data_IF_211069341255
#
_entry.id   IF_211069341255
#
_cell.length_a   1.000
_cell.length_b   1.000
_cell.length_c   1.000
_cell.angle_alpha   90.00
_cell.angle_beta   90.00
_cell.angle_gamma   90.00
#
_symmetry.space_group_name_H-M   'P 1'
#
loop_
_entity.id
_entity.type
_entity.pdbx_description
1 polymer ?
#
# COMPACT_ATOMS: atom_id res chain seq x y z
N UNK A 1 48.95 24.33 20.46
CA UNK A 1 47.44 24.71 20.48
C UNK A 1 46.58 25.58 19.31
N UNK A 2 45.68 24.63 19.08
CA UNK A 2 44.20 24.59 18.58
C UNK A 2 44.11 26.07 17.56
N UNK A 3 43.39 26.34 16.79
CA UNK A 3 42.21 25.02 16.39
C UNK A 3 42.00 25.12 15.05
N UNK A 4 41.66 24.08 14.39
CA UNK A 4 40.16 23.93 13.62
C UNK A 4 39.40 25.15 13.29
N UNK A 5 40.11 25.54 11.73
CA UNK A 5 38.18 26.03 11.01
C UNK A 5 38.16 24.91 9.97
N UNK A 6 37.09 24.51 10.28
CA UNK A 6 35.83 23.48 9.60
C UNK A 6 35.46 24.27 8.30
N UNK A 7 36.02 23.84 7.43
CA UNK A 7 35.59 24.79 5.15
C UNK A 7 34.19 23.24 5.68
N UNK A 8 33.29 24.28 5.58
CA UNK A 8 32.08 23.80 5.43
C UNK A 8 31.96 23.37 4.16
N UNK A 9 31.59 22.06 4.02
CA UNK A 9 31.01 21.21 2.75
C UNK A 9 29.74 21.42 3.45
N UNK A 10 28.79 21.76 3.42
CA UNK A 10 27.06 21.31 3.47
C UNK A 10 26.80 21.17 2.15
N UNK A 11 26.66 19.97 2.10
CA UNK A 11 25.81 19.04 0.77
C UNK A 11 24.40 19.09 0.27
N UNK A 12 23.89 20.07 0.15
CA UNK A 12 22.48 20.04 0.00
C UNK A 12 22.11 18.86 -0.46
N UNK A 13 21.40 17.78 0.44
CA UNK A 13 20.49 16.56 -0.56
C UNK A 13 19.48 17.53 -0.51
N UNK A 14 18.96 18.50 -1.44
CA UNK A 14 17.41 18.76 -2.21
C UNK A 14 17.62 17.84 -3.11
N UNK A 15 16.86 16.73 -2.00
CA UNK A 15 16.23 15.43 -2.20
C UNK A 15 14.76 16.43 -2.97
N UNK A 16 14.85 16.06 -3.82
CA UNK A 16 13.93 16.20 -5.08
C UNK A 16 12.51 15.51 -4.53
N UNK A 17 11.82 15.81 -3.59
CA UNK A 17 10.16 15.33 -3.27
C UNK A 17 9.46 15.53 -4.34
N UNK A 18 10.03 14.94 -5.45
CA UNK A 18 8.82 14.26 -6.47
C UNK A 18 7.68 13.85 -5.75
N UNK A 19 6.43 14.76 -6.18
CA UNK A 19 5.16 13.92 -5.01
C UNK A 19 5.13 12.88 -5.98
N UNK A 20 5.61 11.49 -5.56
CA UNK A 20 5.09 10.24 -6.35
C UNK A 20 3.56 10.02 -6.28
N UNK A 21 3.34 10.07 -7.57
CA UNK A 21 1.49 9.52 -7.65
C UNK A 21 1.80 8.44 -8.61
N UNK A 22 0.71 7.22 -7.98
CA UNK A 22 0.63 6.30 -8.20
C UNK A 22 -0.68 5.91 -8.85
N UNK A 23 -1.17 5.20 -9.90
CA UNK A 23 -2.60 5.40 -9.82
C UNK A 23 -2.59 3.83 -10.41
N UNK A 24 -3.77 3.40 -9.41
CA UNK A 24 -4.16 2.14 -9.05
C UNK A 24 -5.94 2.20 -10.19
N UNK A 25 -5.41 0.69 -11.03
CA UNK A 25 -6.60 1.00 -11.71
C UNK A 25 -7.21 -0.81 -11.80
N UNK A 26 -8.59 -0.91 -12.29
CA UNK A 26 -9.33 -2.02 -12.08
C UNK A 26 -8.69 -2.21 -13.82
N UNK A 27 -8.19 -4.31 -13.26
CA UNK A 27 -7.91 -4.59 -14.72
C UNK A 27 -9.10 -5.74 -15.18
N UNK A 28 -8.99 -6.50 -16.33
CA UNK A 28 -9.80 -6.89 -16.91
C UNK A 28 -9.34 -8.44 -17.66
N UNK A 29 -9.66 -9.11 -17.70
CA UNK A 29 -9.19 -10.63 -17.86
C UNK A 29 -7.81 -10.97 -17.67
N UNK A 30 -7.44 -12.08 -18.46
CA UNK A 30 -6.20 -12.59 -17.51
C UNK A 30 -4.97 -12.09 -18.31
N UNK A 31 -5.05 -10.95 -18.61
CA UNK A 31 -3.74 -10.21 -19.06
C UNK A 31 -3.63 -8.77 -18.78
N UNK A 32 -4.73 -8.96 -18.14
CA UNK A 32 -4.60 -6.91 -17.31
C UNK A 32 -5.11 -5.75 -18.07
N UNK A 33 -6.08 -6.01 -19.20
CA UNK A 33 -6.78 -5.12 -19.93
C UNK A 33 -7.14 -3.77 -18.62
N UNK A 34 -6.73 -2.72 -18.59
CA UNK A 34 -6.91 -1.75 -18.05
C UNK A 34 -8.19 -0.94 -18.05
N UNK A 35 -8.83 -0.79 -17.05
CA UNK A 35 -10.00 -0.80 -16.33
C UNK A 35 -10.09 0.67 -15.77
N UNK A 36 -11.53 1.12 -15.13
CA UNK A 36 -11.20 2.68 -14.60
C UNK A 36 -10.18 2.42 -13.36
N UNK A 37 -9.93 3.30 -13.17
CA UNK A 37 -9.20 3.95 -11.95
C UNK A 37 -9.83 4.12 -10.88
N UNK A 38 -9.10 3.07 -9.95
CA UNK A 38 -9.64 2.60 -8.53
C UNK A 38 -9.37 3.25 -7.52
N UNK A 39 -7.89 3.74 -7.28
CA UNK A 39 -7.72 4.47 -6.32
C UNK A 39 -6.46 5.50 -6.86
N UNK A 40 -6.06 6.77 -6.16
CA UNK A 40 -4.68 7.77 -6.44
C UNK A 40 -3.60 7.63 -5.40
N UNK A 41 -2.69 6.75 -5.38
CA UNK A 41 -1.93 6.95 -3.87
C UNK A 41 -0.59 8.28 -4.76
N UNK A 42 -1.11 9.27 -3.62
CA UNK A 42 0.02 10.53 -3.54
C UNK A 42 1.01 10.58 -2.18
N UNK A 43 1.98 10.77 -2.31
CA UNK A 43 2.59 10.48 -1.04
C UNK A 43 2.27 9.64 0.09
N UNK A 44 1.24 10.00 1.39
CA UNK A 44 1.54 9.44 2.60
C UNK A 44 -0.82 8.55 2.21
N UNK A 45 -1.22 9.22 1.20
CA UNK A 45 -2.57 9.19 1.43
C UNK A 45 -3.09 8.21 0.02
N UNK A 46 -3.76 7.38 0.29
CA UNK A 46 -4.64 6.73 -0.73
C UNK A 46 -5.63 7.66 -0.89
N UNK A 47 -6.23 7.77 -2.01
CA UNK A 47 -7.92 8.47 -2.44
C UNK A 47 -8.36 7.38 -3.03
N UNK A 48 -9.57 7.59 -2.98
CA UNK A 48 -10.55 6.73 -3.94
C UNK A 48 -10.52 7.72 -5.40
N UNK A 49 -9.98 6.72 -6.79
CA UNK A 49 -10.11 7.74 -7.72
C UNK A 49 -11.78 7.67 -8.18
N UNK A 50 -11.67 8.91 -9.44
CA UNK A 50 -13.06 9.06 -10.28
C UNK A 50 -12.73 9.17 -11.10
N UNK A 51 -13.27 8.55 -12.28
CA UNK A 51 -13.28 8.71 -13.92
C UNK A 51 -12.33 7.89 -14.31
N UNK A 52 -12.60 7.83 -15.80
CA UNK A 52 -11.21 7.38 -15.74
C UNK A 52 -9.45 7.76 -16.27
N UNK A 53 -9.47 9.13 -15.40
CA UNK A 53 -8.11 9.41 -15.75
C UNK A 53 -7.60 9.58 -14.15
N UNK A 54 -8.52 8.97 -13.12
CA UNK A 54 -7.75 9.07 -11.51
C UNK A 54 -7.67 10.82 -11.42
N UNK A 55 -9.11 10.93 -11.34
CA UNK A 55 -9.48 12.30 -10.60
C UNK A 55 -9.44 11.83 -8.62
N UNK A 56 -8.93 12.22 -8.46
CA UNK A 56 -8.28 12.19 -6.97
C UNK A 56 -9.67 12.31 -5.77
N UNK A 57 -10.25 11.38 -5.23
CA UNK A 57 -11.71 11.76 -4.47
C UNK A 57 -11.42 11.61 -3.23
N UNK A 58 -12.11 11.49 -2.16
CA UNK A 58 -11.46 11.40 -0.92
C UNK A 58 -10.72 10.79 -0.41
N UNK A 59 -9.92 10.91 0.11
CA UNK A 59 -8.68 10.28 1.18
C UNK A 59 -9.88 8.66 1.73
N UNK A 60 -9.28 8.01 2.01
CA UNK A 60 -9.97 7.06 2.64
C UNK A 60 -8.97 6.18 3.38
N UNK A 61 -7.56 6.33 3.75
CA UNK A 61 -6.33 5.94 4.26
C UNK A 61 -5.05 6.88 3.88
N UNK A 62 -4.70 6.96 5.42
CA UNK A 62 -3.46 7.75 5.67
C UNK A 62 -2.03 7.27 5.88
N UNK A 63 -1.29 6.84 5.82
CA UNK A 63 -0.23 6.08 6.28
C UNK A 63 0.77 6.87 6.66
N UNK A 64 1.28 6.45 7.73
CA UNK A 64 2.12 7.25 8.63
C UNK A 64 3.32 6.40 9.13
N UNK A 65 4.43 6.63 9.13
CA UNK A 65 5.63 5.37 8.87
C UNK A 65 5.24 3.75 8.41
N UNK A 66 4.72 3.03 9.91
CA UNK A 66 4.60 1.57 9.48
C UNK A 66 3.53 1.52 9.80
N UNK A 67 2.20 2.21 10.23
CA UNK A 67 0.74 2.23 10.27
C UNK A 67 0.17 2.86 9.11
N UNK A 68 -1.45 2.58 9.15
CA UNK A 68 -2.11 2.72 8.26
C UNK A 68 -3.30 3.02 9.14
N UNK A 69 -4.09 4.37 8.92
CA UNK A 69 -4.89 4.97 9.50
C UNK A 69 -6.28 5.24 8.57
N UNK A 70 -7.46 4.36 8.81
CA UNK A 70 -8.94 5.29 8.39
C UNK A 70 -8.88 6.90 7.82
N UNK A 71 -9.05 7.37 6.75
CA UNK A 71 -9.17 8.87 6.97
C UNK A 71 -10.06 9.09 8.00
N UNK A 72 -10.35 10.30 8.49
CA UNK A 72 -11.28 10.98 9.28
C UNK A 72 -12.34 11.71 8.21
N UNK A 73 -11.80 11.98 7.02
CA UNK A 73 -12.35 13.52 6.59
C UNK A 73 -11.88 12.96 5.35
N UNK A 74 -12.68 13.55 4.40
CA UNK A 74 -12.08 13.56 2.82
C UNK A 74 -10.91 13.92 2.39
N UNK A 75 -10.38 14.58 3.36
CA UNK A 75 -9.18 15.83 3.27
C UNK A 75 -7.60 14.74 3.61
N UNK A 76 -7.91 13.58 3.80
CA UNK A 76 -7.06 12.85 4.70
C UNK A 76 -6.43 13.52 6.48
N UNK A 77 -7.18 13.59 7.30
CA UNK A 77 -7.03 13.71 8.97
C UNK A 77 -6.60 12.25 9.11
N UNK A 78 -5.67 11.95 9.77
CA UNK A 78 -6.06 10.45 10.46
C UNK A 78 -7.01 10.19 10.93
N UNK A 79 -7.27 9.02 11.26
CA UNK A 79 -8.07 8.51 12.30
C UNK A 79 -8.42 7.47 12.93
N UNK A 80 -8.95 6.49 13.43
CA UNK A 80 -8.94 5.19 13.51
C UNK A 80 -7.49 4.35 12.58
N UNK A 81 -6.41 3.85 13.51
CA UNK A 81 -5.79 3.24 12.79
C UNK A 81 -6.34 1.73 12.29
N UNK A 82 -5.79 1.23 11.33
CA UNK A 82 -6.95 0.23 10.52
C UNK A 82 -5.53 -0.95 10.53
N UNK A 83 -4.37 -0.52 9.83
CA UNK A 83 -3.38 -1.52 9.92
C UNK A 83 -1.97 -1.35 10.42
N UNK A 84 -1.06 -2.11 10.40
CA UNK A 84 0.30 -2.06 10.77
C UNK A 84 1.18 -2.98 9.93
N UNK A 85 1.86 -2.03 9.10
CA UNK A 85 3.33 -3.15 8.40
C UNK A 85 4.29 -4.07 9.72
N UNK A 86 4.45 -5.21 9.80
CA UNK A 86 5.22 -5.35 10.38
C UNK A 86 6.28 -6.70 9.53
N UNK A 87 7.49 -6.55 9.43
CA UNK A 87 8.11 -7.50 8.11
C UNK A 87 7.56 -7.53 6.93
N UNK A 88 6.61 -8.77 6.57
CA UNK A 88 6.27 -9.26 5.39
C UNK A 88 4.45 -9.50 6.03
N UNK A 89 4.20 -9.08 7.07
CA UNK A 89 2.56 -8.51 7.42
C UNK A 89 2.24 -7.95 7.26
N UNK A 90 1.03 -7.33 7.33
CA UNK A 90 0.25 -6.72 7.14
C UNK A 90 -1.09 -6.99 8.28
N UNK A 91 -0.82 -6.46 9.31
CA UNK A 91 -1.65 -6.66 10.54
C UNK A 91 -2.67 -5.91 10.86
N UNK A 92 -4.01 -6.03 11.16
CA UNK A 92 -5.22 -5.09 11.95
C UNK A 92 -5.25 -5.00 12.90
N UNK A 93 -5.23 -3.61 12.97
CA UNK A 93 -5.10 -2.91 14.18
C UNK A 93 -6.20 -2.27 14.60
N UNK A 94 -6.44 -1.41 16.07
CA UNK A 94 -7.87 -0.84 15.83
C UNK A 94 -7.17 0.30 17.00
N UNK A 95 -8.35 1.21 17.33
CA UNK A 95 -8.24 2.54 17.96
C UNK A 95 -7.28 3.74 17.42
N UNK A 96 -6.36 4.29 18.52
CA UNK A 96 -5.74 5.44 17.85
C UNK A 96 -4.34 5.14 17.89
N UNK A 97 -3.98 4.46 18.57
CA UNK A 97 -2.38 3.61 18.92
C UNK A 97 -2.09 2.83 18.49
N UNK A 98 -3.13 1.86 17.69
CA UNK A 98 -2.89 0.60 16.64
C UNK A 98 -2.82 -0.44 18.12
N UNK A 99 -3.75 -0.64 18.59
CA UNK A 99 -4.08 -1.59 19.16
C UNK A 99 -3.68 -3.51 18.02
N UNK A 100 -2.95 -3.89 18.69
CA UNK A 100 -2.88 -4.98 17.60
C UNK A 100 -3.77 -6.15 17.34
N UNK A 101 -4.25 -6.57 16.34
CA UNK A 101 -5.60 -7.75 15.85
C UNK A 101 -4.33 -8.86 15.28
N UNK A 102 -5.62 -9.42 14.68
CA UNK A 102 -5.01 -10.44 13.79
C UNK A 102 -4.25 -10.22 12.37
N UNK A 103 -3.50 -10.91 12.15
CA UNK A 103 -3.15 -10.82 10.31
C UNK A 103 -4.38 -10.47 9.66
N UNK A 104 -4.01 -9.74 8.19
CA UNK A 104 -4.56 -9.33 7.04
C UNK A 104 -3.95 -9.93 6.40
N UNK A 105 -2.75 -9.63 5.76
CA UNK A 105 -2.22 -10.48 4.98
C UNK A 105 -0.79 -10.60 5.23
N UNK A 106 -0.21 -11.77 4.61
CA UNK A 106 1.47 -12.00 4.26
C UNK A 106 2.08 -12.18 2.96
N UNK A 107 3.08 -11.19 2.50
CA UNK A 107 3.56 -11.18 1.93
C UNK A 107 5.10 -12.29 1.63
N UNK A 108 4.76 -12.97 0.83
CA UNK A 108 6.26 -13.96 0.60
C UNK A 108 6.66 -14.23 -0.63
N UNK A 109 7.82 -13.66 -1.03
CA UNK A 109 8.03 -13.24 -2.48
C UNK A 109 7.00 -12.32 -2.92
N UNK A 110 6.85 -12.93 -4.26
CA UNK A 110 6.13 -11.97 -5.24
C UNK A 110 4.32 -12.36 -4.51
N UNK A 111 4.26 -13.05 -3.96
CA UNK A 111 2.48 -13.61 -3.31
C UNK A 111 2.34 -13.22 -2.02
N UNK A 112 0.85 -13.03 -2.30
CA UNK A 112 0.14 -12.33 -1.20
C UNK A 112 -0.89 -13.35 -0.41
N UNK A 113 -0.98 -14.14 0.86
CA UNK A 113 -1.61 -15.01 1.03
C UNK A 113 -2.57 -14.13 2.28
N UNK A 114 -3.92 -14.72 2.75
CA UNK A 114 -4.91 -14.41 3.44
C UNK A 114 -3.64 -14.76 4.96
N UNK A 115 -3.66 -14.29 5.70
CA UNK A 115 -3.78 -14.71 7.37
C UNK A 115 -4.57 -14.84 8.47
N UNK A 116 -4.72 -15.42 9.30
CA UNK A 116 -5.05 -15.13 10.29
C UNK A 116 -4.76 -15.53 11.63
N UNK A 117 -5.12 -14.81 12.87
CA UNK A 117 -4.66 -15.09 14.25
C UNK A 117 -3.45 -13.89 14.70
N UNK A 118 -3.36 -14.59 15.61
CA UNK A 118 -1.86 -13.16 16.03
C UNK A 118 -0.43 -13.42 16.08
N UNK A 119 -0.18 -14.74 14.99
CA UNK A 119 0.80 -15.04 14.91
C UNK A 119 0.85 -15.47 13.22
N UNK A 120 -0.14 -14.56 11.98
CA UNK A 120 -0.28 -14.60 11.06
C UNK A 120 -0.23 -16.08 10.46
N UNK A 121 -1.04 -16.72 10.81
CA UNK A 121 -0.81 -18.49 10.05
C UNK A 121 -1.14 -17.89 8.71
N UNK A 122 -0.93 -18.26 7.91
CA UNK A 122 -0.73 -17.99 6.35
C UNK A 122 -1.97 -19.04 5.93
N UNK A 123 -3.14 -18.85 5.51
CA UNK A 123 -4.23 -19.16 4.84
C UNK A 123 -3.86 -19.82 2.96
N UNK A 124 -5.34 -19.10 2.67
CA UNK A 124 -4.71 -19.10 0.97
C UNK A 124 -4.03 -18.38 0.71
N UNK A 125 -3.99 -18.10 -0.56
CA UNK A 125 -3.42 -17.25 -1.72
C UNK A 125 -4.33 -16.53 -1.96
N UNK A 126 -3.66 -14.72 -1.50
CA UNK A 126 -5.06 -13.85 -2.13
C UNK A 126 -4.23 -13.16 -3.60
N UNK A 127 -2.83 -13.08 -3.13
CA UNK A 127 -2.82 -12.63 -4.94
C UNK A 127 -1.69 -12.82 -5.12
N UNK A 128 -1.08 -12.54 -6.83
CA UNK A 128 0.02 -12.55 -6.72
C UNK A 128 0.13 -11.46 -7.85
N UNK A 129 1.20 -10.66 -7.65
CA UNK A 129 2.70 -9.62 -7.56
C UNK A 129 3.37 -9.92 -9.27
N UNK A 130 3.18 -9.29 -9.90
CA UNK A 130 3.65 -9.27 -11.09
C UNK A 130 3.46 -8.38 -11.84
N UNK A 131 5.06 -7.54 -11.96
CA UNK A 131 5.68 -6.50 -12.47
C UNK A 131 4.49 -5.18 -11.49
N UNK A 132 3.58 -4.73 -12.59
CA UNK A 132 2.69 -3.42 -12.58
C UNK A 132 1.34 -4.06 -12.48
N UNK A 133 1.10 -6.05 -12.41
CA UNK A 133 0.11 -6.31 -12.48
C UNK A 133 -0.38 -6.88 -11.25
N UNK A 134 -1.23 -6.88 -10.65
CA UNK A 134 -2.13 -7.80 -9.70
C UNK A 134 -2.97 -8.59 -10.34
N UNK A 135 -2.79 -10.42 -9.66
CA UNK A 135 -3.52 -11.39 -10.12
C UNK A 135 -4.40 -11.34 -9.05
N UNK A 136 -5.48 -12.04 -8.86
CA UNK A 136 -5.92 -13.00 -7.80
C UNK A 136 -4.89 -14.44 -8.02
N UNK A 137 -5.01 -14.82 -6.61
CA UNK A 137 -4.36 -16.22 -6.29
C UNK A 137 -5.53 -16.72 -6.05
N UNK A 138 -5.06 -18.43 -6.07
CA UNK A 138 -6.11 -19.34 -6.00
C UNK A 138 -5.13 -20.42 -5.47
N UNK A 139 -6.06 -21.35 -4.71
CA UNK A 139 -5.05 -22.74 -3.67
C UNK A 139 -4.63 -21.81 -3.10
N UNK A 140 -4.15 -22.83 -1.82
CA UNK A 140 -2.40 -22.89 -0.66
C UNK A 140 -1.54 -22.01 -1.19
N UNK A 141 -1.08 -22.09 -2.47
CA UNK A 141 0.38 -22.17 -3.33
C UNK A 141 0.47 -20.34 -4.50
N UNK A 142 -0.78 -19.65 -4.13
CA UNK A 142 -1.37 -18.66 -4.71
C UNK A 142 -0.80 -18.32 -6.46
N UNK A 143 -1.38 -20.07 -7.01
CA UNK A 143 -1.91 -19.88 -8.50
C UNK A 143 -2.11 -18.60 -8.71
N UNK A 144 -1.41 -18.48 -9.98
CA UNK A 144 -2.20 -16.58 -11.07
C UNK A 144 -3.17 -16.96 -11.64
N UNK A 145 -4.44 -16.61 -11.29
CA UNK A 145 -5.36 -16.61 -11.77
C UNK A 145 -5.76 -15.28 -12.89
N UNK A 146 -7.04 -14.55 -12.35
CA UNK A 146 -6.82 -13.70 -13.40
C UNK A 146 -6.76 -12.00 -12.64
N UNK A 147 -6.21 -11.15 -13.78
CA UNK A 147 -5.50 -9.71 -13.45
C UNK A 147 -7.07 -8.88 -12.79
N UNK A 148 -6.29 -8.07 -11.76
CA UNK A 148 -7.53 -7.34 -10.90
C UNK A 148 -7.19 -5.88 -10.91
N UNK A 149 -5.62 -5.65 -10.93
CA UNK A 149 -5.09 -4.56 -10.67
C UNK A 149 -4.24 -4.00 -11.87
N UNK A 150 -4.18 -3.06 -12.32
CA UNK A 150 -2.48 -2.30 -12.81
C UNK A 150 -2.40 -1.32 -11.78
N UNK A 151 -1.00 -1.21 -11.87
CA UNK A 151 -0.26 -0.28 -11.10
C UNK A 151 0.28 0.66 -12.37
N UNK A 152 0.26 2.01 -11.94
CA UNK A 152 1.11 2.99 -13.06
C UNK A 152 1.44 3.68 -12.06
N UNK A 153 3.03 4.23 -12.36
CA UNK A 153 3.66 4.76 -11.52
C UNK A 153 4.21 3.68 -10.30
N UNK A 154 5.02 4.61 -8.75
CA UNK A 154 6.20 4.12 -8.03
C UNK A 154 5.01 4.09 -6.62
N UNK A 155 4.28 2.37 -6.53
CA UNK A 155 3.28 2.54 -5.28
C UNK A 155 4.20 1.63 -4.34
N UNK A 156 4.23 2.42 -2.90
CA UNK A 156 4.60 1.64 -1.90
C UNK A 156 4.29 0.58 -1.54
N UNK A 157 4.74 -0.55 -1.11
CA UNK A 157 4.26 -1.79 -0.85
C UNK A 157 3.41 -1.76 0.16
N UNK A 158 3.14 -0.81 1.22
CA UNK A 158 2.24 -0.73 2.21
C UNK A 158 0.99 0.02 1.73
N UNK A 159 1.01 0.77 0.94
CA UNK A 159 -0.39 1.47 0.28
C UNK A 159 -1.15 0.03 -1.01
N UNK A 160 0.14 -0.50 -1.47
CA UNK A 160 -0.84 -2.12 -2.11
C UNK A 160 -1.16 -2.93 -1.47
N UNK A 161 -0.62 -3.08 -0.27
CA UNK A 161 -0.82 -4.26 0.83
C UNK A 161 -2.50 -3.71 1.62
N UNK A 162 -2.27 -2.20 1.53
CA UNK A 162 -3.67 -1.79 2.37
C UNK A 162 -5.23 -1.15 1.24
N UNK A 163 -4.65 -1.21 -0.08
CA UNK A 163 -5.52 -1.97 -1.03
C UNK A 163 -6.11 -3.03 -1.13
N UNK A 164 -4.91 -4.15 -1.27
CA UNK A 164 -5.49 -5.55 -1.66
C UNK A 164 -5.84 -5.72 -0.20
N UNK A 165 -6.47 -5.49 0.86
CA UNK A 165 -6.28 -5.86 2.07
C UNK A 165 -8.11 -5.33 2.38
N UNK A 166 -8.10 -3.89 1.63
CA UNK A 166 -9.93 -3.87 1.70
C UNK A 166 -10.92 -3.83 0.25
N UNK A 167 -9.73 -5.18 -0.61
CA UNK A 167 -10.72 -5.95 -1.38
C UNK A 167 -11.28 -7.02 -1.28
#
# INVERSE_FOLDING_TARGET
MRVQLLLLVGFMFAGQVCAQQALVRWAYGPFGTPGDAAFVVQKDRIHQASGAFGTMGPCVWVMRDDQVHHSADAFGRPGAAAYFAQENALVRCSGFNCQRGSCALVLEGNKVFRADGTFCNKAEGAFVLEENVVYLGEGAFATKGEAILIIEGDLPMLALLTILAGL
#
